data_IF_674405213002
#
_entry.id   IF_674405213002
#
_cell.length_a   1.000
_cell.length_b   1.000
_cell.length_c   1.000
_cell.angle_alpha   90.00
_cell.angle_beta   90.00
_cell.angle_gamma   90.00
#
_symmetry.space_group_name_H-M   'P 1'
#
loop_
_entity.id
_entity.type
_entity.pdbx_description
1 polymer ?
#
# COMPACT_ATOMS: atom_id res chain seq x y z
N UNK A 1 12.53 -33.77 -50.42
CA UNK A 1 11.04 -33.13 -50.36
C UNK A 1 9.91 -33.47 -49.69
N UNK A 2 10.53 -35.20 -48.81
CA UNK A 2 10.01 -35.54 -47.66
C UNK A 2 10.55 -35.03 -46.37
N UNK A 3 11.89 -34.94 -46.57
CA UNK A 3 12.42 -34.23 -45.01
C UNK A 3 12.20 -32.66 -45.01
N UNK A 4 12.04 -32.11 -45.88
CA UNK A 4 11.78 -30.79 -45.42
C UNK A 4 10.14 -30.53 -44.39
N UNK A 5 9.01 -31.39 -45.49
CA UNK A 5 7.72 -31.20 -44.83
C UNK A 5 7.53 -31.58 -43.44
N UNK A 6 8.76 -32.97 -43.15
CA UNK A 6 8.51 -33.36 -41.64
C UNK A 6 9.40 -32.08 -40.55
N UNK A 7 10.13 -31.98 -41.21
CA UNK A 7 11.17 -30.38 -40.58
C UNK A 7 9.89 -29.96 -40.06
N UNK A 8 9.64 -28.86 -40.73
CA UNK A 8 8.31 -28.00 -41.13
C UNK A 8 7.18 -28.38 -40.08
N UNK A 9 6.89 -29.39 -40.13
CA UNK A 9 5.39 -30.32 -39.08
C UNK A 9 6.60 -30.21 -37.77
N UNK A 10 7.15 -30.24 -37.43
CA UNK A 10 8.33 -30.38 -36.43
C UNK A 10 8.31 -29.65 -35.60
N UNK A 11 8.53 -28.11 -36.69
CA UNK A 11 8.61 -26.70 -36.33
C UNK A 11 7.43 -26.08 -35.57
N UNK A 12 6.25 -26.89 -36.31
CA UNK A 12 4.92 -26.34 -36.73
C UNK A 12 4.70 -26.78 -35.00
N UNK A 13 4.30 -27.83 -34.55
CA UNK A 13 4.01 -28.63 -33.42
C UNK A 13 4.96 -28.23 -32.08
N UNK A 14 6.28 -27.51 -32.20
CA UNK A 14 7.05 -26.68 -31.35
C UNK A 14 6.46 -25.50 -30.68
N UNK A 15 6.30 -24.44 -31.96
CA UNK A 15 5.65 -23.39 -32.06
C UNK A 15 4.40 -23.67 -30.86
N UNK A 16 3.29 -24.36 -31.70
CA UNK A 16 2.10 -24.73 -31.16
C UNK A 16 2.44 -24.71 -29.10
N UNK A 17 3.37 -25.75 -29.57
CA UNK A 17 3.73 -26.24 -27.59
C UNK A 17 3.91 -24.90 -26.54
N UNK A 18 4.76 -24.43 -27.23
CA UNK A 18 5.68 -22.74 -26.97
C UNK A 18 4.08 -22.21 -26.76
N UNK A 19 3.81 -21.72 -27.61
CA UNK A 19 2.44 -20.71 -27.38
C UNK A 19 1.39 -21.22 -26.40
N UNK A 20 1.01 -22.77 -26.17
CA UNK A 20 0.21 -23.28 -25.55
C UNK A 20 0.75 -23.08 -23.40
N UNK A 21 2.08 -23.25 -23.72
CA UNK A 21 2.57 -23.23 -22.39
C UNK A 21 2.72 -21.39 -21.99
N UNK A 22 3.00 -20.68 -22.99
CA UNK A 22 3.22 -19.51 -22.67
C UNK A 22 1.68 -18.92 -22.11
N UNK A 23 1.06 -19.02 -22.82
CA UNK A 23 -0.34 -19.12 -22.36
C UNK A 23 -0.94 -19.31 -21.09
N UNK A 24 -0.56 -20.51 -21.07
CA UNK A 24 -1.12 -21.51 -19.31
C UNK A 24 0.04 -20.38 -18.71
N UNK A 25 1.06 -20.07 -18.55
CA UNK A 25 1.98 -19.28 -17.33
C UNK A 25 1.65 -17.85 -17.16
N UNK A 26 1.06 -17.25 -18.46
CA UNK A 26 0.29 -16.06 -18.21
C UNK A 26 -0.76 -16.04 -17.62
N UNK A 27 -1.71 -16.77 -18.02
CA UNK A 27 -3.10 -17.29 -17.26
C UNK A 27 -2.77 -17.35 -15.61
N UNK A 28 -1.66 -18.06 -15.30
CA UNK A 28 -1.28 -18.62 -13.63
C UNK A 28 -0.53 -17.34 -13.34
N UNK A 29 -0.02 -16.11 -13.79
CA UNK A 29 0.79 -14.98 -13.24
C UNK A 29 -0.75 -14.05 -13.03
N UNK A 30 -1.42 -14.10 -14.32
CA UNK A 30 -2.71 -12.91 -14.08
C UNK A 30 -3.48 -13.47 -12.99
N UNK A 31 -3.50 -14.61 -12.88
CA UNK A 31 -4.90 -15.45 -11.60
C UNK A 31 -3.93 -14.93 -10.55
N UNK A 32 -2.90 -15.22 -10.51
CA UNK A 32 -2.25 -15.14 -8.88
C UNK A 32 -1.95 -13.63 -8.51
N UNK A 33 -1.71 -12.55 -9.71
CA UNK A 33 -2.03 -11.40 -9.40
C UNK A 33 -3.77 -10.66 -8.90
N UNK A 34 -4.37 -10.89 -9.66
CA UNK A 34 -5.63 -10.60 -9.47
C UNK A 34 -5.81 -11.27 -7.87
N UNK A 35 -5.97 -12.64 -7.55
CA UNK A 35 -6.19 -13.04 -6.31
C UNK A 35 -4.92 -12.41 -5.23
N UNK A 36 -4.10 -12.03 -5.31
CA UNK A 36 -2.98 -11.50 -4.48
C UNK A 36 -3.59 -9.80 -4.35
N UNK A 37 -4.47 -8.84 -5.26
CA UNK A 37 -5.44 -7.85 -5.45
C UNK A 37 -6.62 -8.35 -4.31
N UNK A 38 -7.32 -9.20 -4.42
CA UNK A 38 -8.09 -9.45 -4.12
C UNK A 38 -7.86 -9.32 -2.70
N UNK A 39 -6.97 -9.74 -1.95
CA UNK A 39 -6.86 -10.45 -0.54
C UNK A 39 -6.21 -9.00 -0.30
N UNK A 40 -5.26 -8.49 -1.03
CA UNK A 40 -5.19 -6.91 -0.29
C UNK A 40 -6.19 -6.11 -0.03
N UNK A 41 -6.90 -5.83 -1.19
CA UNK A 41 -7.85 -5.31 -1.40
C UNK A 41 -8.92 -5.53 0.22
N UNK A 42 -9.05 -6.72 0.27
CA UNK A 42 -10.17 -7.06 1.55
C UNK A 42 -9.16 -7.09 2.75
N UNK A 43 -7.96 -7.13 2.64
CA UNK A 43 -7.25 -6.97 3.77
C UNK A 43 -7.56 -5.27 4.52
N UNK A 44 -7.15 -4.85 3.56
CA UNK A 44 -6.97 -2.84 3.35
C UNK A 44 -8.35 -2.63 4.11
N UNK A 45 -9.55 -2.78 3.20
CA UNK A 45 -11.26 -2.40 4.02
C UNK A 45 -11.22 -3.10 5.75
N UNK A 46 -10.71 -4.38 5.33
CA UNK A 46 -10.77 -5.02 6.70
C UNK A 46 -10.30 -4.32 8.40
N UNK A 47 -8.95 -4.18 7.82
CA UNK A 47 -8.23 -2.93 8.70
C UNK A 47 -8.65 -1.52 8.52
N UNK A 48 -8.78 -1.19 7.74
CA UNK A 48 -9.73 0.30 8.20
C UNK A 48 -11.04 0.47 8.53
N UNK A 49 -11.60 -1.31 9.04
CA UNK A 49 -13.32 -1.04 9.46
C UNK A 49 -12.91 -1.56 10.68
N UNK A 50 -11.53 -2.01 11.05
CA UNK A 50 -11.38 -2.63 12.32
C UNK A 50 -10.88 -1.79 13.32
N UNK A 51 -9.93 -0.58 12.58
CA UNK A 51 -9.73 0.44 13.00
C UNK A 51 -10.86 1.31 13.29
N UNK A 52 -12.09 1.38 12.26
CA UNK A 52 -13.29 2.33 12.79
C UNK A 52 -14.09 2.08 14.19
N UNK A 53 -13.77 0.57 14.08
CA UNK A 53 -14.51 -0.03 14.53
C UNK A 53 -13.68 -0.20 16.20
N UNK A 54 -12.73 0.04 16.25
CA UNK A 54 -11.83 -0.08 17.49
C UNK A 54 -11.72 1.12 18.11
N UNK A 55 -11.92 2.42 17.25
CA UNK A 55 -11.77 3.25 18.07
C UNK A 55 -12.82 3.88 18.72
N UNK A 56 -13.97 2.87 19.45
CA UNK A 56 -14.86 2.79 20.19
C UNK A 56 -14.72 1.84 21.26
N UNK A 57 -14.18 1.09 20.80
CA UNK A 57 -13.27 -0.02 21.84
C UNK A 57 -11.58 0.18 22.65
N UNK A 58 -11.81 0.40 23.75
CA UNK A 58 -10.83 0.18 24.43
C UNK A 58 -8.97 0.80 23.88
N UNK A 59 -8.56 2.19 24.67
CA UNK A 59 -7.31 2.31 24.66
C UNK A 59 -6.79 1.65 25.74
N UNK A 60 -5.73 0.84 24.58
CA UNK A 60 -5.36 -0.44 25.20
C UNK A 60 -4.12 -0.25 26.07
N UNK A 61 -3.64 1.05 26.41
CA UNK A 61 -2.37 1.48 27.16
C UNK A 61 -2.83 2.38 28.09
N UNK A 62 -3.70 3.17 27.63
CA UNK A 62 -4.67 4.15 29.08
C UNK A 62 -4.14 5.84 28.44
N UNK A 63 -2.86 5.41 27.68
CA UNK A 63 -1.90 6.61 26.96
C UNK A 63 -2.82 7.33 25.35
N UNK A 64 -3.75 7.98 25.69
CA UNK A 64 -4.63 8.43 24.41
C UNK A 64 -4.08 8.96 23.23
N UNK A 65 -2.64 9.76 23.30
CA UNK A 65 -1.79 10.08 22.34
C UNK A 65 -0.93 9.06 21.69
N UNK A 66 -0.62 7.85 22.10
CA UNK A 66 0.43 6.79 21.86
C UNK A 66 -1.03 5.85 21.09
N UNK A 67 -2.08 5.60 21.73
CA UNK A 67 -3.47 4.97 21.13
C UNK A 67 -3.55 5.42 19.64
N UNK A 68 -3.90 7.15 19.75
CA UNK A 68 -3.90 7.72 18.56
C UNK A 68 -3.94 7.78 17.37
N UNK A 69 -2.23 7.99 17.66
CA UNK A 69 -1.14 7.77 16.72
C UNK A 69 -1.08 6.46 15.84
N UNK A 70 -0.66 5.53 17.30
CA UNK A 70 -0.62 3.87 16.21
C UNK A 70 -1.71 3.86 15.68
N UNK A 71 -3.15 4.18 15.48
CA UNK A 71 -4.51 4.12 15.00
C UNK A 71 -3.88 5.02 13.18
N UNK A 72 -3.43 5.75 13.22
CA UNK A 72 -3.05 6.28 12.30
C UNK A 72 -1.98 5.74 11.45
N UNK A 73 -0.78 5.11 12.36
CA UNK A 73 -0.01 4.14 11.62
C UNK A 73 -0.52 3.39 10.90
N UNK A 74 -1.19 2.70 11.52
CA UNK A 74 -1.70 1.81 10.98
C UNK A 74 -2.83 1.60 9.64
N UNK A 75 -3.55 2.32 9.86
CA UNK A 75 -4.27 3.21 8.82
C UNK A 75 -3.60 4.08 7.38
N UNK A 76 -2.25 3.71 7.76
CA UNK A 76 -1.22 4.75 6.54
C UNK A 76 -0.79 3.69 6.17
N UNK A 77 -0.07 2.21 7.06
CA UNK A 77 0.57 1.27 6.36
C UNK A 77 -0.32 0.60 5.82
N UNK A 78 -1.80 0.27 6.06
CA UNK A 78 -3.01 -0.27 5.34
C UNK A 78 -3.06 0.52 3.70
N UNK A 79 -2.82 1.96 3.66
CA UNK A 79 -3.11 2.64 2.30
C UNK A 79 -1.66 2.22 1.87
N UNK A 80 -0.65 2.54 2.73
CA UNK A 80 0.68 2.05 1.54
C UNK A 80 0.95 0.98 1.14
N UNK A 81 0.04 -0.10 1.66
CA UNK A 81 0.38 -1.67 1.67
C UNK A 81 -1.14 -2.01 0.10
N UNK A 82 -2.00 -1.70 0.06
CA UNK A 82 -2.62 -1.09 -0.76
C UNK A 82 -2.54 -0.30 -2.36
N UNK A 83 -1.80 0.76 -1.78
CA UNK A 83 -1.14 1.60 -3.41
C UNK A 83 0.28 1.20 -3.70
N UNK A 84 0.59 0.11 -2.91
CA UNK A 84 2.19 -0.48 -3.50
C UNK A 84 1.38 -1.93 -4.45
N UNK A 85 0.70 -2.61 -3.78
CA UNK A 85 -0.30 -3.91 -4.94
C UNK A 85 -0.62 -3.24 -5.91
N UNK A 86 -1.31 -2.15 -5.83
CA UNK A 86 -1.55 -1.67 -7.42
C UNK A 86 -0.45 -1.70 -8.16
N UNK A 87 0.63 -0.63 -7.75
CA UNK A 87 1.65 -0.67 -8.35
C UNK A 87 2.11 -1.86 -9.42
N UNK A 88 1.70 -3.03 -8.49
CA UNK A 88 2.45 -4.46 -8.99
C UNK A 88 1.38 -4.66 -10.43
N UNK A 89 0.16 -4.59 -10.64
CA UNK A 89 -0.61 -4.69 -11.13
C UNK A 89 -0.40 -3.45 -12.32
N UNK A 90 0.64 -2.87 -12.71
CA UNK A 90 1.38 -1.98 -13.40
C UNK A 90 2.01 -3.07 -14.29
N UNK A 91 2.88 -4.23 -13.82
CA UNK A 91 3.65 -4.85 -14.04
C UNK A 91 5.00 -3.88 -14.82
N UNK A 92 5.05 -4.34 -15.85
CA UNK A 92 6.81 -3.92 -16.59
C UNK A 92 6.41 -2.42 -16.87
N UNK A 93 5.12 -1.96 -16.80
CA UNK A 93 4.62 -0.39 -16.96
C UNK A 93 5.83 0.67 -16.09
N UNK A 94 5.55 -0.01 -14.58
CA UNK A 94 5.94 0.46 -13.18
C UNK A 94 7.75 0.77 -13.47
N UNK A 95 8.43 0.25 -14.32
CA UNK A 95 9.91 0.76 -14.34
C UNK A 95 9.92 1.91 -14.97
N UNK A 96 9.19 1.94 -16.07
CA UNK A 96 8.81 3.55 -16.94
C UNK A 96 8.22 4.72 -15.80
N UNK A 97 7.82 4.69 -14.47
CA UNK A 97 7.22 5.29 -13.69
C UNK A 97 7.98 5.65 -11.98
N UNK A 98 9.07 6.01 -12.18
CA UNK A 98 10.07 6.47 -11.27
C UNK A 98 9.46 7.17 -10.07
N UNK A 99 8.87 8.19 -10.43
CA UNK A 99 8.13 9.05 -9.54
C UNK A 99 7.54 8.36 -8.65
N UNK A 100 6.64 7.83 -8.93
CA UNK A 100 5.79 6.95 -7.95
C UNK A 100 6.87 5.86 -7.49
N UNK A 101 7.56 5.09 -8.00
CA UNK A 101 8.40 4.15 -6.69
C UNK A 101 8.99 5.36 -5.74
N UNK A 102 9.48 6.35 -6.49
CA UNK A 102 10.00 7.30 -5.06
C UNK A 102 9.18 7.57 -4.05
N UNK A 103 8.07 8.41 -4.52
CA UNK A 103 7.26 8.73 -3.68
C UNK A 103 6.63 7.78 -2.67
N UNK A 104 6.39 6.14 -2.90
CA UNK A 104 6.13 5.21 -2.06
C UNK A 104 7.15 5.07 -0.96
N UNK A 105 8.13 4.96 -1.66
CA UNK A 105 9.71 4.82 -0.83
C UNK A 105 9.65 5.81 0.53
N UNK A 106 10.08 7.47 -0.13
CA UNK A 106 9.56 8.27 0.51
C UNK A 106 8.35 7.89 2.22
N UNK A 107 6.80 7.55 1.31
CA UNK A 107 6.17 7.40 2.33
C UNK A 107 6.75 6.33 3.60
N UNK A 108 6.94 5.25 2.72
CA UNK A 108 7.11 3.95 3.69
C UNK A 108 8.47 4.46 4.99
N UNK A 109 8.87 5.26 4.14
CA UNK A 109 10.24 6.16 5.20
C UNK A 109 9.91 6.38 6.56
N UNK A 110 8.32 7.73 6.20
CA UNK A 110 7.55 8.43 6.93
C UNK A 110 6.91 7.86 7.61
N UNK A 111 6.17 6.53 7.32
CA UNK A 111 5.57 5.69 8.35
C UNK A 111 6.62 5.10 9.36
N UNK A 112 8.03 4.72 8.74
CA UNK A 112 8.77 3.79 9.60
C UNK A 112 9.56 4.84 10.49
N UNK A 113 9.14 6.21 10.22
CA UNK A 113 9.61 7.31 11.19
C UNK A 113 8.65 7.64 12.22
N UNK A 114 7.46 7.31 12.08
CA UNK A 114 6.13 7.55 12.94
C UNK A 114 6.58 6.58 13.93
N UNK A 115 6.33 4.95 13.77
CA UNK A 115 6.58 3.82 14.45
C UNK A 115 7.48 3.97 15.38
N UNK A 116 9.04 4.05 14.48
CA UNK A 116 9.99 4.68 16.01
C UNK A 116 10.07 5.71 16.50
N UNK A 117 9.55 7.10 16.23
CA UNK A 117 9.25 8.32 17.19
C UNK A 117 8.27 7.31 18.47
N UNK A 118 7.24 6.27 17.67
CA UNK A 118 6.17 6.07 19.47
C UNK A 118 6.80 5.12 19.94
N UNK A 119 7.51 4.42 19.48
CA UNK A 119 8.56 3.32 20.27
C UNK A 119 9.59 4.16 21.14
N UNK A 120 10.34 5.03 20.26
CA UNK A 120 10.92 5.54 21.51
C UNK A 120 9.83 6.59 22.32
N UNK A 121 9.11 6.95 22.35
CA UNK A 121 8.20 8.03 23.20
C UNK A 121 8.15 7.08 24.62
N UNK A 122 7.41 6.06 23.73
CA UNK A 122 6.80 4.91 24.67
C UNK A 122 7.67 4.18 25.77
N UNK A 123 8.84 4.01 25.32
CA UNK A 123 9.63 3.91 26.43
C UNK A 123 10.72 5.26 27.25
N UNK A 124 10.49 6.29 26.85
CA UNK A 124 11.12 7.65 27.49
C UNK A 124 9.93 8.12 28.13
N UNK A 125 9.13 7.64 28.46
CA UNK A 125 7.83 8.21 29.38
C UNK A 125 8.31 8.94 30.49
N UNK A 126 7.82 10.57 30.88
CA UNK A 126 8.44 11.05 32.06
C UNK A 126 9.36 12.28 31.94
N UNK A 127 9.68 12.23 30.60
CA UNK A 127 10.52 13.41 30.26
C UNK A 127 9.90 14.51 29.98
N UNK A 128 9.91 15.67 30.91
CA UNK A 128 9.02 16.99 30.27
C UNK A 128 9.03 17.74 29.04
N UNK A 129 8.08 17.42 28.57
CA UNK A 129 7.85 18.30 27.34
C UNK A 129 8.09 17.03 25.99
N UNK A 130 8.46 15.90 26.39
CA UNK A 130 8.64 14.82 25.05
C UNK A 130 7.24 14.48 24.26
N UNK A 131 5.97 14.49 25.24
CA UNK A 131 4.26 14.63 24.56
C UNK A 131 4.14 15.40 23.89
N UNK A 132 4.46 16.59 23.70
CA UNK A 132 4.55 17.86 22.58
C UNK A 132 5.23 17.62 21.60
N UNK A 133 6.50 17.49 21.47
CA UNK A 133 7.38 17.41 20.97
C UNK A 133 6.90 15.66 19.69
N UNK A 134 6.77 14.80 20.48
CA UNK A 134 5.92 13.58 19.89
C UNK A 134 4.80 13.99 19.17
N UNK A 135 4.05 14.47 19.38
CA UNK A 135 2.43 14.87 19.08
C UNK A 135 3.01 16.13 17.84
N UNK A 136 3.57 17.12 17.75
CA UNK A 136 4.35 17.53 16.93
C UNK A 136 4.96 16.80 15.79
N UNK A 137 5.87 15.89 16.16
CA UNK A 137 6.45 15.36 15.18
C UNK A 137 5.73 13.88 14.16
N UNK A 138 4.65 13.52 15.14
CA UNK A 138 3.81 12.38 14.29
C UNK A 138 2.73 13.32 13.78
N UNK A 139 2.63 14.54 13.75
CA UNK A 139 0.89 14.80 12.80
C UNK A 139 2.05 15.39 11.82
N UNK A 140 3.75 15.89 11.84
CA UNK A 140 4.18 16.18 10.62
C UNK A 140 4.45 14.91 9.76
N UNK A 141 4.81 13.87 10.13
CA UNK A 141 4.86 12.37 9.69
C UNK A 141 3.83 11.80 9.19
N UNK A 142 2.54 12.15 9.50
CA UNK A 142 1.77 11.46 9.15
C UNK A 142 1.01 12.01 7.93
N UNK A 143 1.04 13.93 7.90
CA UNK A 143 0.89 14.41 7.01
C UNK A 143 1.58 14.35 6.09
N UNK A 144 3.00 14.31 6.01
CA UNK A 144 3.85 14.35 5.29
C UNK A 144 3.67 12.62 4.51
N UNK A 145 3.49 11.21 4.92
CA UNK A 145 2.71 9.53 4.78
C UNK A 145 1.66 10.37 3.47
N UNK A 146 0.78 11.18 3.91
CA UNK A 146 -0.74 10.92 3.47
C UNK A 146 -0.41 11.92 2.32
N UNK A 147 0.32 12.92 2.13
CA UNK A 147 0.54 13.80 1.13
C UNK A 147 1.23 12.88 -0.15
N UNK A 148 2.64 12.02 0.37
CA UNK A 148 3.48 11.49 -0.87
C UNK A 148 2.54 10.28 -0.95
N UNK A 149 1.47 9.28 -0.89
CA UNK A 149 0.55 8.61 -0.55
C UNK A 149 -0.69 9.00 -1.38
N UNK A 150 -0.91 10.39 -1.56
CA UNK A 150 -1.82 10.92 -2.68
C UNK A 150 -1.14 11.06 -3.90
N UNK A 151 0.14 11.85 -3.94
CA UNK A 151 1.03 11.94 -5.16
C UNK A 151 1.08 10.96 -5.74
N UNK A 152 1.49 9.86 -5.24
CA UNK A 152 1.50 8.47 -5.83
C UNK A 152 0.15 8.11 -6.40
N UNK A 153 -0.59 8.02 -5.60
CA UNK A 153 -2.42 7.74 -6.57
C UNK A 153 -2.10 8.32 -7.81
N UNK A 154 -2.64 9.92 -7.24
CA UNK A 154 -3.07 11.18 -8.59
C UNK A 154 -1.53 10.38 -9.72
N UNK A 155 -0.64 10.30 -9.95
CA UNK A 155 0.46 9.76 -11.19
C UNK A 155 -0.10 8.00 -11.81
N UNK A 156 -0.83 7.76 -10.86
CA UNK A 156 -1.42 6.24 -11.59
C UNK A 156 -1.94 6.61 -12.78
N UNK A 157 -1.57 5.72 -14.10
CA UNK A 157 -2.59 6.12 -15.53
C UNK A 157 -3.59 5.25 -15.58
N UNK A 158 -4.10 6.03 -15.99
CA UNK A 158 -5.84 5.75 -16.54
C UNK A 158 -6.68 5.07 -15.03
N UNK A 159 -7.92 4.32 -15.77
CA UNK A 159 -8.58 4.09 -14.99
C UNK A 159 -8.09 3.80 -13.42
N UNK A 160 -6.84 3.26 -13.01
CA UNK A 160 -6.41 2.87 -11.86
C UNK A 160 -6.48 3.69 -11.18
N UNK A 161 -5.92 5.27 -11.48
CA UNK A 161 -5.68 6.48 -11.00
C UNK A 161 -6.80 6.47 -10.41
N UNK A 162 -8.27 6.81 -10.71
CA UNK A 162 -9.29 6.57 -10.02
C UNK A 162 -9.78 5.70 -9.23
N UNK A 163 -9.36 4.67 -9.38
CA UNK A 163 -9.39 3.48 -8.44
C UNK A 163 -9.08 3.88 -7.62
N UNK A 164 -7.33 3.83 -7.56
CA UNK A 164 -6.43 4.35 -6.06
C UNK A 164 -6.82 5.76 -5.39
N UNK A 165 -7.21 6.68 -6.31
CA UNK A 165 -7.72 7.95 -5.69
C UNK A 165 -9.09 7.45 -4.54
N UNK A 166 -9.92 6.81 -5.25
CA UNK A 166 -11.04 6.46 -4.30
C UNK A 166 -10.92 5.52 -3.13
N UNK A 167 -9.91 4.61 -3.33
CA UNK A 167 -9.49 3.80 -2.33
C UNK A 167 -8.84 4.48 -1.08
N UNK A 168 -7.78 5.34 -1.59
CA UNK A 168 -6.74 6.72 -0.67
C UNK A 168 -8.20 7.19 -0.09
N UNK A 169 -8.53 7.69 -0.78
CA UNK A 169 -10.63 8.78 0.01
C UNK A 169 -11.17 7.91 0.92
N UNK A 170 -11.29 6.83 0.39
CA UNK A 170 -12.05 5.69 1.68
C UNK A 170 -11.36 5.12 2.54
N UNK A 171 -10.11 5.42 2.55
CA UNK A 171 -8.79 4.60 3.79
C UNK A 171 -8.42 5.88 4.49
N UNK A 172 -8.00 7.17 3.32
CA UNK A 172 -7.50 8.28 4.15
C UNK A 172 -8.72 8.86 4.58
N UNK A 173 -9.94 8.48 5.08
CA UNK A 173 -11.06 9.22 5.72
C UNK A 173 -10.30 10.34 7.04
N UNK A 174 -11.31 11.46 6.87
CA UNK A 174 -10.50 12.60 7.11
C UNK A 174 -9.57 12.24 8.61
N UNK A 175 -8.13 12.71 8.77
CA UNK A 175 -8.28 13.28 10.21
C UNK A 175 -8.76 14.37 10.60
N UNK A 176 -9.82 14.26 10.73
CA UNK A 176 -10.90 14.68 11.69
C UNK A 176 -9.66 15.54 13.24
N UNK A 177 -9.73 16.81 12.51
CA UNK A 177 -8.92 17.46 13.10
C UNK A 177 -9.69 17.27 14.96
N UNK A 178 -9.35 16.26 15.69
CA UNK A 178 -10.09 16.72 17.16
C UNK A 178 -9.31 18.07 17.46
N UNK A 179 -10.39 18.54 17.44
CA UNK A 179 -10.74 20.03 18.05
C UNK A 179 -10.77 19.81 19.51
N UNK A 180 -9.85 19.78 20.28
CA UNK A 180 -9.74 19.16 21.41
C UNK A 180 -11.20 20.05 22.12
N UNK A 181 -11.98 19.20 23.29
CA UNK A 181 -12.39 19.37 23.98
C UNK A 181 -12.06 20.83 25.02
#
# INVERSE_FOLDING_TARGET
>A
MLELINLLQALKKEKEKAIKTFTTQFYKVVNHGLTNFAKSLTRGISSTFTTMTRSKQDFRNGDKLLDYHEMQLLRLSANFVLTADLCFTLGGYLKFKKLVMGRLADAMGAIFLGYSTLHHFSRNRGIDGLDAITEHAMLCLEKEAQDLLKEASDKFPGPLGTVASIVMRMGCFPLRSFTRP
#
